data_IF_414100867549
#
_entry.id   IF_414100867549
#
_cell.length_a   1.000
_cell.length_b   1.000
_cell.length_c   1.000
_cell.angle_alpha   90.00
_cell.angle_beta   90.00
_cell.angle_gamma   90.00
#
_symmetry.space_group_name_H-M   'P 1'
#
loop_
_entity.id
_entity.type
_entity.pdbx_description
1 polymer ?
#
# COMPACT_ATOMS: atom_id res chain seq x y z
N UNK A 1 14.80 10.72 -13.35
CA UNK A 1 14.23 9.52 -12.73
C UNK A 1 16.11 8.32 -13.15
N UNK A 2 16.40 8.92 -14.63
CA UNK A 2 17.80 7.76 -14.84
C UNK A 2 18.85 8.04 -13.31
N UNK A 3 19.15 9.30 -12.67
CA UNK A 3 19.81 9.25 -12.07
C UNK A 3 19.74 8.40 -10.60
N UNK A 4 18.34 8.34 -10.30
CA UNK A 4 18.08 7.78 -9.11
C UNK A 4 17.43 6.50 -9.51
N UNK A 5 17.48 5.99 -10.17
CA UNK A 5 17.28 4.35 -11.24
C UNK A 5 18.45 4.20 -10.95
N UNK A 6 19.54 4.71 -11.52
CA UNK A 6 21.60 3.62 -11.74
C UNK A 6 21.81 3.72 -9.97
N UNK A 7 21.56 5.17 -8.91
CA UNK A 7 21.69 5.26 -7.65
C UNK A 7 20.93 4.19 -7.10
N UNK A 8 19.73 3.73 -7.28
CA UNK A 8 19.13 2.27 -6.73
C UNK A 8 20.01 0.67 -6.81
N UNK A 9 20.27 0.82 -8.17
CA UNK A 9 21.12 -0.29 -8.60
C UNK A 9 22.35 -0.26 -8.39
N UNK A 10 23.25 0.33 -8.26
CA UNK A 10 24.78 1.01 -8.04
C UNK A 10 24.93 0.77 -6.11
N UNK A 11 23.99 1.28 -5.55
CA UNK A 11 23.42 0.88 -4.25
C UNK A 11 23.24 -0.39 -3.39
N UNK A 12 22.82 -0.96 -4.44
CA UNK A 12 22.03 -2.37 -4.00
C UNK A 12 22.86 -3.23 -4.35
N UNK A 13 23.61 -3.29 -5.75
CA UNK A 13 24.47 -4.18 -5.89
C UNK A 13 25.77 -4.22 -4.98
N UNK A 14 26.30 -3.10 -4.15
CA UNK A 14 27.18 -2.77 -3.63
C UNK A 14 26.88 -3.09 -2.25
N UNK A 15 25.69 -2.93 -1.95
CA UNK A 15 24.93 -3.85 -0.59
C UNK A 15 25.01 -5.84 -0.66
N UNK A 16 24.82 -6.49 -1.83
CA UNK A 16 24.78 -7.14 -2.34
C UNK A 16 26.54 -8.18 -2.22
N UNK A 17 27.33 -7.32 -2.91
CA UNK A 17 28.80 -7.61 -3.07
C UNK A 17 29.58 -7.56 -1.50
N UNK A 18 29.33 -6.75 -0.90
CA UNK A 18 29.62 -6.68 0.07
C UNK A 18 29.22 -7.27 1.15
N UNK A 19 28.07 -8.10 0.97
CA UNK A 19 27.89 -9.31 1.80
C UNK A 19 26.84 -8.91 3.01
N UNK A 20 26.41 -7.21 2.86
CA UNK A 20 25.93 -6.62 3.74
C UNK A 20 24.25 -7.02 4.19
N UNK A 21 23.68 -7.36 3.14
CA UNK A 21 22.65 -8.03 2.69
C UNK A 21 22.45 -9.33 1.82
N UNK A 22 21.56 -10.29 2.47
CA UNK A 22 21.59 -11.50 1.48
C UNK A 22 20.11 -11.15 0.29
N UNK A 23 19.01 -10.55 0.27
CA UNK A 23 18.64 -10.60 -0.37
C UNK A 23 18.19 -8.95 -0.92
N UNK A 24 17.32 -8.47 -1.86
CA UNK A 24 17.47 -7.44 -2.58
C UNK A 24 15.38 -7.56 -2.98
N UNK A 25 14.98 -6.90 -2.28
CA UNK A 25 13.84 -6.39 -2.72
C UNK A 25 13.25 -4.82 -3.09
N UNK A 26 12.92 -5.16 -4.66
CA UNK A 26 12.73 -3.85 -5.14
C UNK A 26 11.72 -4.34 -6.72
N UNK A 27 11.50 -3.23 -7.83
CA UNK A 27 10.62 -3.24 -8.67
C UNK A 27 11.01 -4.25 -9.80
N UNK A 28 10.50 -4.62 -10.79
CA UNK A 28 11.19 -4.83 -11.75
C UNK A 28 9.76 -4.75 -13.16
N UNK A 29 9.66 -4.20 -13.95
CA UNK A 29 9.07 -4.16 -15.35
C UNK A 29 7.74 -5.59 -15.17
N UNK A 30 6.95 -5.41 -15.33
CA UNK A 30 5.53 -6.78 -15.41
C UNK A 30 5.44 -6.97 -16.61
N UNK A 31 4.93 -8.06 -16.40
CA UNK A 31 4.23 -8.61 -18.06
C UNK A 31 3.42 -8.01 -19.02
N UNK A 32 2.82 -6.61 -18.77
CA UNK A 32 1.88 -6.13 -19.44
C UNK A 32 2.45 -4.71 -19.36
N UNK A 33 1.88 -3.59 -20.51
CA UNK A 33 2.37 -2.53 -20.48
C UNK A 33 2.20 -1.64 -19.44
N UNK A 34 3.20 -0.86 -18.53
CA UNK A 34 2.80 0.28 -17.62
C UNK A 34 2.48 -0.42 -16.16
N UNK A 35 3.12 -1.56 -16.39
CA UNK A 35 2.94 -2.43 -14.93
C UNK A 35 4.54 -2.44 -14.51
N UNK A 36 4.53 -3.00 -13.02
CA UNK A 36 5.56 -3.49 -12.50
C UNK A 36 5.10 -4.64 -11.45
N UNK A 37 6.42 -5.64 -11.22
CA UNK A 37 5.85 -6.59 -10.08
C UNK A 37 6.86 -6.75 -9.34
N UNK A 38 7.07 -7.01 -8.25
CA UNK A 38 8.13 -7.46 -6.84
C UNK A 38 9.15 -7.91 -7.83
N UNK A 39 10.22 -8.08 -7.69
CA UNK A 39 11.68 -8.46 -7.95
C UNK A 39 12.46 -8.79 -6.55
N UNK A 40 12.68 -9.55 -5.85
CA UNK A 40 12.96 -10.51 -5.11
C UNK A 40 14.18 -11.66 -5.18
N UNK A 41 15.23 -11.24 -5.30
CA UNK A 41 16.85 -11.89 -5.38
C UNK A 41 17.73 -11.40 -4.49
N UNK A 42 18.47 -12.66 -4.91
CA UNK A 42 20.02 -12.50 -3.98
C UNK A 42 21.29 -12.33 -5.62
N UNK A 43 20.47 -12.92 -7.04
CA UNK A 43 21.41 -12.42 -7.52
C UNK A 43 22.13 -11.26 -8.24
N UNK A 44 23.64 -10.54 -8.45
CA UNK A 44 23.57 -9.44 -8.96
C UNK A 44 23.22 -8.85 -9.81
N UNK A 45 22.91 -10.00 -11.08
CA UNK A 45 22.77 -9.98 -13.04
C UNK A 45 21.03 -9.12 -12.56
N UNK A 46 20.15 -9.66 -11.82
CA UNK A 46 18.73 -9.59 -11.70
C UNK A 46 19.05 -8.14 -11.29
N UNK A 47 19.93 -7.33 -10.43
CA UNK A 47 19.38 -6.11 -10.29
C UNK A 47 19.64 -5.14 -11.54
N UNK A 48 19.59 -5.41 -12.20
CA UNK A 48 19.77 -4.94 -13.88
C UNK A 48 18.51 -4.11 -13.93
N UNK A 49 17.31 -5.22 -13.56
CA UNK A 49 16.17 -5.70 -14.16
C UNK A 49 15.13 -3.89 -13.10
N UNK A 50 16.07 -3.74 -12.06
CA UNK A 50 15.12 -2.88 -10.73
C UNK A 50 15.24 -1.63 -11.70
N UNK A 51 13.74 -1.06 -11.37
CA UNK A 51 12.95 0.10 -11.97
C UNK A 51 12.31 0.89 -10.92
N UNK A 52 12.78 2.45 -11.22
CA UNK A 52 11.67 3.32 -10.73
C UNK A 52 11.06 4.01 -11.53
N UNK A 53 9.69 3.84 -11.77
CA UNK A 53 9.13 4.37 -12.48
C UNK A 53 7.51 4.64 -12.13
N UNK A 54 6.11 5.16 -12.56
CA UNK A 54 5.29 5.92 -11.92
C UNK A 54 4.04 4.62 -11.85
N UNK A 55 4.57 3.41 -11.79
CA UNK A 55 3.55 2.03 -11.99
C UNK A 55 4.49 1.62 -10.75
N UNK A 56 5.03 1.80 -10.17
CA UNK A 56 5.02 1.02 -8.76
C UNK A 56 4.14 1.13 -7.83
N UNK A 57 3.08 0.20 -8.06
CA UNK A 57 2.26 0.35 -7.12
C UNK A 57 2.41 -0.57 -6.38
N UNK A 58 2.97 -1.71 -5.71
CA UNK A 58 3.10 -2.65 -4.34
C UNK A 58 3.38 -1.71 -3.55
N UNK A 59 3.14 -2.71 -2.28
CA UNK A 59 4.12 -2.71 -1.10
C UNK A 59 4.79 -3.83 -0.89
N UNK A 60 5.72 -3.57 -1.27
CA UNK A 60 6.62 -4.80 -1.07
C UNK A 60 6.79 -5.04 0.53
N UNK A 61 6.86 -4.32 1.78
CA UNK A 61 7.09 -4.31 2.62
C UNK A 61 6.37 -5.81 3.52
N UNK A 62 5.33 -6.38 2.30
CA UNK A 62 4.58 -7.82 3.34
C UNK A 62 5.71 -9.41 2.60
N UNK A 63 7.07 -8.96 2.14
CA UNK A 63 7.59 -10.18 1.52
C UNK A 63 8.79 -10.00 2.84
N UNK A 64 8.81 -9.14 3.32
CA UNK A 64 10.05 -9.01 4.67
C UNK A 64 9.66 -10.25 5.64
N UNK A 65 8.57 -10.40 6.05
CA UNK A 65 8.44 -11.75 6.73
C UNK A 65 8.36 -12.86 6.36
N UNK A 66 8.42 -13.28 5.03
CA UNK A 66 8.40 -14.50 4.22
C UNK A 66 10.28 -14.64 4.13
N UNK A 67 11.46 -13.89 4.06
CA UNK A 67 12.53 -14.01 3.88
C UNK A 67 13.40 -14.04 5.17
N UNK A 68 14.35 -14.74 5.19
CA UNK A 68 15.62 -15.41 6.20
C UNK A 68 17.04 -14.55 5.82
N UNK A 69 17.50 -13.96 6.53
CA UNK A 69 18.89 -13.01 6.61
C UNK A 69 18.17 -11.69 6.82
N UNK A 70 19.41 -10.64 6.10
CA UNK A 70 19.34 -8.88 6.20
C UNK A 70 19.19 -8.68 4.72
N UNK A 71 17.75 -7.77 4.80
CA UNK A 71 17.36 -7.96 3.49
C UNK A 71 17.46 -6.45 3.25
N UNK A 72 18.03 -5.87 1.79
CA UNK A 72 17.44 -4.45 1.45
C UNK A 72 16.51 -4.30 0.52
N UNK A 73 15.82 -3.31 0.96
CA UNK A 73 14.59 -2.79 0.36
C UNK A 73 13.94 -1.71 -0.12
N UNK A 74 13.40 -1.52 -1.45
CA UNK A 74 12.79 -0.37 -2.33
C UNK A 74 11.71 0.07 -1.63
N UNK A 75 11.65 1.32 -0.73
CA UNK A 75 10.85 1.81 0.34
C UNK A 75 9.94 2.92 -0.22
N UNK A 76 9.03 3.12 -0.38
CA UNK A 76 8.19 4.62 -0.60
C UNK A 76 7.71 4.95 0.69
N UNK A 77 7.14 6.05 1.23
CA UNK A 77 6.63 6.67 2.03
C UNK A 77 5.82 5.43 3.03
N UNK A 78 4.95 5.30 2.46
CA UNK A 78 3.76 3.82 2.66
C UNK A 78 4.20 2.95 3.09
N UNK A 79 5.37 2.35 2.40
CA UNK A 79 6.18 1.30 2.46
C UNK A 79 6.92 1.65 3.59
N UNK A 80 7.26 2.13 3.96
CA UNK A 80 8.45 2.21 5.20
C UNK A 80 7.98 2.72 6.49
N UNK A 81 6.33 3.31 6.25
CA UNK A 81 5.18 2.96 7.27
C UNK A 81 4.82 1.51 7.70
N UNK A 82 4.63 0.73 6.81
CA UNK A 82 4.22 -0.49 6.90
C UNK A 82 5.33 -1.48 7.59
N UNK A 83 6.96 -1.28 7.51
CA UNK A 83 7.97 -1.61 7.77
C UNK A 83 7.90 -1.84 9.23
N UNK A 84 8.04 0.23 9.70
CA UNK A 84 7.44 0.69 11.18
C UNK A 84 7.12 -0.38 12.11
N UNK A 85 5.96 -0.36 11.57
CA UNK A 85 4.46 -1.23 11.94
C UNK A 85 5.20 -2.52 11.91
N UNK A 86 5.49 -2.97 10.97
CA UNK A 86 6.48 -4.34 11.50
C UNK A 86 7.15 -4.97 12.48
N UNK A 87 8.15 -3.52 12.34
CA UNK A 87 9.29 -3.57 13.79
C UNK A 87 8.17 -3.35 14.79
N UNK A 88 7.63 -2.36 15.01
CA UNK A 88 6.81 -2.22 16.26
C UNK A 88 5.66 -3.83 16.91
N UNK A 89 5.19 -4.42 15.89
CA UNK A 89 4.56 -6.01 16.58
C UNK A 89 5.85 -6.94 16.16
N UNK A 90 6.86 -7.03 16.37
CA UNK A 90 7.69 -7.94 16.40
C UNK A 90 8.07 -8.80 15.01
N UNK A 91 7.49 -8.18 14.05
CA UNK A 91 7.39 -9.18 12.73
C UNK A 91 8.70 -9.27 12.14
N UNK A 92 9.53 -8.13 11.99
CA UNK A 92 10.49 -7.47 11.49
C UNK A 92 11.89 -7.05 12.47
N UNK A 93 12.82 -7.63 11.81
CA UNK A 93 14.00 -6.98 13.01
C UNK A 93 14.77 -5.86 12.47
N UNK A 94 14.71 -4.70 12.50
CA UNK A 94 14.90 -3.74 11.97
C UNK A 94 16.18 -3.85 11.37
N UNK A 95 17.46 -4.77 12.52
CA UNK A 95 18.96 -4.87 12.44
C UNK A 95 18.90 -5.54 10.52
N UNK A 96 17.80 -6.24 10.75
CA UNK A 96 17.82 -7.08 9.91
C UNK A 96 17.52 -6.50 7.90
N UNK A 97 17.03 -5.17 8.15
CA UNK A 97 16.80 -4.62 7.20
C UNK A 97 17.70 -3.34 6.43
N UNK A 98 17.62 -3.27 5.71
CA UNK A 98 18.53 -2.00 4.89
C UNK A 98 17.30 -1.37 3.83
N UNK A 99 16.61 0.31 4.92
CA UNK A 99 15.42 0.67 3.70
C UNK A 99 16.13 1.47 2.84
N UNK A 100 16.01 1.35 1.58
CA UNK A 100 16.05 1.86 0.27
C UNK A 100 14.99 3.18 -0.04
N UNK A 101 15.14 4.16 0.83
CA UNK A 101 13.98 5.21 0.64
C UNK A 101 13.66 5.67 -0.67
N UNK A 102 12.93 5.39 -1.14
CA UNK A 102 12.19 6.41 -2.46
C UNK A 102 11.71 7.21 -1.84
N UNK A 103 11.45 8.86 -2.22
CA UNK A 103 11.10 9.69 -1.94
C UNK A 103 9.65 9.74 -3.69
N UNK A 104 8.32 9.74 -3.30
CA UNK A 104 7.12 9.46 -4.50
C UNK A 104 6.40 10.63 -4.39
N UNK A 105 6.40 11.57 -5.57
CA UNK A 105 5.71 12.14 -6.48
C UNK A 105 3.89 11.48 -6.51
N UNK A 106 3.34 10.51 -6.12
CA UNK A 106 2.46 9.30 -6.30
C UNK A 106 2.82 8.46 -7.49
N UNK A 107 1.43 7.66 -7.35
CA UNK A 107 1.75 6.20 -8.26
C UNK A 107 0.43 6.62 -9.41
N UNK A 108 0.75 6.24 -10.62
CA UNK A 108 -0.45 6.59 -11.67
C UNK A 108 -1.62 5.20 -11.28
N UNK A 109 -3.19 5.80 -11.56
CA UNK A 109 -3.98 4.77 -11.55
C UNK A 109 -4.27 4.14 -13.11
N UNK A 110 -3.30 3.04 -13.75
CA UNK A 110 -4.02 2.94 -15.02
C UNK A 110 -5.33 2.93 -15.83
N UNK A 111 -6.33 2.20 -14.80
CA UNK A 111 -7.56 2.15 -14.77
C UNK A 111 -8.56 3.52 -14.93
N UNK A 112 -7.71 4.36 -14.09
CA UNK A 112 -8.14 5.81 -14.69
C UNK A 112 -7.84 6.54 -15.79
N UNK A 113 -6.58 6.25 -16.38
CA UNK A 113 -5.59 6.43 -17.61
C UNK A 113 -6.82 5.72 -18.48
N UNK A 114 -7.06 4.10 -18.70
CA UNK A 114 -8.04 3.69 -19.56
C UNK A 114 -9.53 4.14 -19.50
N UNK A 115 -10.16 4.58 -18.23
CA UNK A 115 -11.36 5.30 -18.46
C UNK A 115 -11.22 6.86 -18.79
N UNK A 116 -10.39 7.50 -18.60
CA UNK A 116 -10.30 8.90 -19.46
C UNK A 116 -10.14 8.56 -20.70
N UNK A 117 -9.31 7.92 -21.37
CA UNK A 117 -8.82 8.25 -22.84
C UNK A 117 -10.08 7.17 -23.97
N UNK A 118 -10.41 6.13 -22.75
CA UNK A 118 -11.43 5.43 -23.64
C UNK A 118 -10.59 4.26 -24.24
N UNK A 119 -9.10 3.54 -24.27
CA UNK A 119 -8.68 2.80 -24.80
C UNK A 119 -8.02 2.17 -23.68
N UNK A 120 -7.79 0.64 -24.34
CA UNK A 120 -7.16 -0.37 -23.21
C UNK A 120 -5.59 0.06 -23.17
N UNK A 121 -4.84 -0.45 -22.02
CA UNK A 121 -3.86 -0.01 -22.44
C UNK A 121 -2.64 -0.65 -23.07
N UNK A 122 -2.87 -1.73 -23.78
CA UNK A 122 -2.25 -2.32 -25.40
C UNK A 122 -2.56 -1.68 -25.99
N UNK A 123 -3.72 -0.58 -26.76
CA UNK A 123 -3.63 0.65 -27.32
C UNK A 123 -2.79 1.96 -27.11
N UNK A 124 -2.60 2.01 -25.90
CA UNK A 124 -1.15 3.24 -25.52
C UNK A 124 -0.39 3.58 -25.71
N UNK A 125 0.30 3.99 -26.77
CA UNK A 125 1.85 4.14 -26.87
C UNK A 125 2.55 4.33 -25.91
N UNK A 126 2.52 5.30 -25.31
CA UNK A 126 3.26 6.12 -23.75
C UNK A 126 2.47 6.55 -23.47
N UNK A 127 3.30 6.44 -21.88
CA UNK A 127 2.60 7.29 -20.47
C UNK A 127 3.74 7.99 -19.37
N UNK A 128 3.92 9.27 -19.66
CA UNK A 128 4.99 9.96 -19.39
C UNK A 128 4.29 10.91 -18.25
N UNK A 129 5.22 10.98 -17.16
CA UNK A 129 4.78 12.18 -15.83
C UNK A 129 5.94 13.32 -16.11
N UNK A 130 5.31 14.28 -16.64
CA UNK A 130 6.43 15.69 -16.68
C UNK A 130 5.47 16.77 -15.39
N UNK A 131 6.53 17.00 -14.96
CA UNK A 131 6.29 18.35 -13.59
C UNK A 131 4.45 17.62 -12.97
N UNK A 132 3.70 18.59 -12.97
CA UNK A 132 2.51 17.93 -12.43
C UNK A 132 1.18 17.27 -13.27
N UNK A 133 1.81 16.87 -14.68
CA UNK A 133 0.57 16.63 -15.61
C UNK A 133 1.11 14.86 -16.35
N UNK A 134 0.12 14.36 -16.78
CA UNK A 134 0.75 13.17 -17.01
C UNK A 134 0.13 13.13 -18.64
N UNK A 135 1.24 12.74 -19.38
CA UNK A 135 1.15 12.96 -21.12
C UNK A 135 0.47 11.30 -21.57
N UNK A 136 -0.61 11.01 -21.98
CA UNK A 136 -0.44 9.63 -22.33
C UNK A 136 -0.72 10.39 -23.97
N UNK A 137 0.06 9.35 -24.93
CA UNK A 137 0.02 9.15 -25.89
C UNK A 137 -0.32 7.81 -26.91
N UNK A 138 -1.49 8.02 -27.69
CA UNK A 138 -2.49 7.11 -28.63
C UNK A 138 -2.23 7.69 -30.11
N UNK A 139 -1.60 6.04 -30.82
CA UNK A 139 -1.84 6.17 -32.13
C UNK A 139 -0.71 8.21 -32.34
N UNK A 140 0.09 8.05 -31.98
CA UNK A 140 1.08 9.33 -31.94
C UNK A 140 0.19 11.03 -31.64
N UNK A 141 -0.94 10.62 -31.12
CA UNK A 141 -1.74 11.95 -30.51
C UNK A 141 -1.62 12.21 -29.04
N UNK A 142 -1.01 13.10 -28.54
CA UNK A 142 -0.81 13.54 -27.08
C UNK A 142 -2.12 14.17 -26.69
N UNK A 143 -2.31 13.43 -24.91
CA UNK A 143 -3.23 14.00 -24.36
C UNK A 143 -2.71 14.31 -22.91
N UNK A 144 -2.68 15.62 -22.14
CA UNK A 144 -2.73 15.67 -21.01
C UNK A 144 -3.67 15.48 -20.29
N UNK A 145 -3.51 14.95 -18.83
CA UNK A 145 -4.19 14.83 -17.58
C UNK A 145 -3.67 15.77 -16.18
N UNK A 146 -4.18 16.63 -15.67
CA UNK A 146 -3.97 16.87 -14.16
C UNK A 146 -3.32 15.70 -13.52
N UNK A 147 -2.06 15.44 -12.85
CA UNK A 147 -1.82 14.17 -12.35
C UNK A 147 -2.88 14.13 -10.98
N UNK A 148 -3.47 15.12 -10.26
CA UNK A 148 -5.14 14.67 -9.36
C UNK A 148 -5.88 14.25 -10.09
N UNK A 149 -6.10 13.75 -11.45
CA UNK A 149 -6.89 12.67 -12.00
C UNK A 149 -6.49 11.78 -12.19
N UNK A 150 -5.41 11.20 -12.20
CA UNK A 150 -4.88 10.20 -12.89
C UNK A 150 -3.91 9.53 -11.45
N UNK A 151 -3.63 9.92 -10.63
CA UNK A 151 -3.03 8.73 -9.47
C UNK A 151 -4.17 8.50 -8.92
N UNK A 152 -3.51 7.48 -7.73
CA UNK A 152 -3.93 6.38 -6.81
C UNK A 152 -4.75 7.46 -5.83
N UNK A 153 -5.97 7.12 -5.21
CA UNK A 153 -6.50 7.48 -4.25
C UNK A 153 -5.68 7.95 -3.41
N UNK A 154 -5.22 6.73 -2.75
CA UNK A 154 -4.46 7.12 -1.61
C UNK A 154 -2.91 7.96 -1.77
N UNK A 155 -2.55 8.07 -2.83
CA UNK A 155 -1.47 9.17 -3.43
C UNK A 155 -2.11 10.80 -3.26
N UNK A 156 -3.48 10.92 -3.52
CA UNK A 156 -3.63 11.97 -3.64
C UNK A 156 -3.83 12.45 -1.95
N UNK A 157 -4.37 11.96 -0.90
CA UNK A 157 -4.02 11.82 0.35
C UNK A 157 -3.10 11.63 0.65
N UNK A 158 -1.86 11.65 0.12
CA UNK A 158 -0.68 10.92 0.77
C UNK A 158 -0.17 12.24 1.93
N UNK A 159 -0.05 12.11 3.35
CA UNK A 159 0.62 13.06 4.08
C UNK A 159 2.54 12.30 4.21
N UNK A 160 3.04 11.27 3.47
CA UNK A 160 4.26 10.82 3.88
C UNK A 160 4.60 10.35 2.39
N UNK A 161 4.95 11.38 1.74
CA UNK A 161 5.56 11.00 0.02
C UNK A 161 7.19 11.05 0.17
N UNK A 162 7.79 10.98 1.14
CA UNK A 162 8.92 10.76 1.65
C UNK A 162 9.19 9.95 2.82
N UNK A 163 9.81 8.86 2.61
CA UNK A 163 10.55 7.61 4.11
C UNK A 163 10.86 8.59 5.03
N UNK A 164 10.33 8.44 6.33
CA UNK A 164 10.85 9.00 7.41
C UNK A 164 12.51 8.01 8.11
N UNK A 165 11.73 6.74 7.73
CA UNK A 165 12.93 5.18 8.30
C UNK A 165 13.50 5.37 7.04
N UNK A 166 14.74 5.32 6.82
CA UNK A 166 15.45 4.81 5.68
C UNK A 166 17.01 4.66 6.01
N UNK A 167 17.74 3.72 5.50
CA UNK A 167 18.97 4.07 6.07
C UNK A 167 20.08 4.96 4.48
N UNK A 168 19.54 4.47 3.24
CA UNK A 168 19.89 5.22 1.99
C UNK A 168 18.63 5.84 1.52
N UNK A 169 18.57 7.38 1.22
CA UNK A 169 17.69 7.59 0.62
C UNK A 169 18.09 8.13 -1.10
N UNK A 170 16.89 7.84 -1.93
CA UNK A 170 17.25 8.03 -3.47
C UNK A 170 16.68 8.85 -3.91
N UNK A 171 17.43 9.91 -3.62
CA UNK A 171 16.73 11.58 -4.14
C UNK A 171 16.60 12.23 -3.10
N UNK A 172 16.14 13.34 -3.84
CA UNK A 172 15.71 14.47 -2.93
C UNK A 172 13.84 14.62 -1.80
N UNK A 173 14.11 14.79 -0.85
CA UNK A 173 13.04 14.80 -0.24
C UNK A 173 11.65 15.40 -0.59
N UNK A 174 10.56 14.80 -1.19
CA UNK A 174 9.19 15.38 -1.44
C UNK A 174 8.51 15.75 0.28
N UNK A 175 7.93 17.28 -0.30
CA UNK A 175 7.02 17.70 0.75
C UNK A 175 5.62 16.90 0.28
N UNK A 176 5.35 16.76 1.72
CA UNK A 176 3.51 16.44 1.71
C UNK A 176 2.64 17.35 1.07
N UNK A 177 1.72 17.47 -0.33
CA UNK A 177 0.73 17.99 -0.70
C UNK A 177 -0.48 17.55 -0.74
N UNK A 178 -0.95 16.87 0.38
CA UNK A 178 -2.47 16.25 0.08
C UNK A 178 -3.46 17.21 0.31
N UNK A 179 -4.27 16.61 -1.08
CA UNK A 179 -5.63 16.96 -1.28
C UNK A 179 -6.75 16.81 -0.93
N UNK A 180 -7.12 17.81 -0.17
CA UNK A 180 -8.61 17.09 0.36
C UNK A 180 -9.55 16.54 -0.65
N UNK A 181 -9.83 15.03 -0.43
CA UNK A 181 -10.76 14.21 -1.18
C UNK A 181 -11.77 14.13 -0.15
N UNK A 182 -13.35 14.47 -0.95
CA UNK A 182 -14.15 14.52 -0.65
C UNK A 182 -14.81 12.64 0.25
N UNK A 183 -15.22 12.82 1.50
CA UNK A 183 -15.38 11.28 1.64
C UNK A 183 -17.10 11.63 1.44
N UNK A 184 -17.49 11.03 0.84
CA UNK A 184 -18.89 10.55 0.23
C UNK A 184 -20.00 9.50 1.20
N UNK A 185 -19.40 8.63 1.58
CA UNK A 185 -19.40 8.08 2.30
C UNK A 185 -19.91 8.59 3.83
N UNK A 186 -18.77 9.32 4.28
CA UNK A 186 -19.28 10.70 5.37
C UNK A 186 -20.58 10.92 5.66
N UNK A 187 -20.56 11.74 4.44
CA UNK A 187 -22.03 12.52 3.99
C UNK A 187 -23.20 11.95 4.16
N UNK A 188 -23.14 10.52 3.55
CA UNK A 188 -24.09 9.82 3.84
C UNK A 188 -25.13 9.52 4.61
N UNK A 189 -26.15 9.59 5.02
CA UNK A 189 -26.98 8.94 5.83
C UNK A 189 -27.15 7.36 6.58
N UNK A 190 -26.93 7.46 7.55
CA UNK A 190 -26.53 5.84 8.02
C UNK A 190 -27.10 4.74 7.26
N UNK A 191 -28.46 4.77 7.21
CA UNK A 191 -29.42 3.36 6.31
C UNK A 191 -28.75 3.94 4.67
N UNK A 192 -28.35 4.59 4.53
CA UNK A 192 -27.78 4.67 2.38
C UNK A 192 -26.50 4.17 2.78
N UNK A 193 -26.02 4.59 4.04
CA UNK A 193 -24.28 3.77 3.94
C UNK A 193 -24.16 2.62 4.27
N UNK A 194 -25.73 1.94 5.20
CA UNK A 194 -25.33 0.53 5.39
C UNK A 194 -26.06 -0.12 3.68
N UNK A 195 -26.75 0.57 3.37
CA UNK A 195 -27.40 -0.12 1.70
C UNK A 195 -26.02 -0.53 0.93
N UNK A 196 -25.44 0.56 0.81
CA UNK A 196 -23.76 0.96 0.01
C UNK A 196 -22.91 -0.55 0.48
N UNK A 197 -22.67 -0.60 1.66
CA UNK A 197 -22.07 -1.69 2.03
C UNK A 197 -22.58 -3.06 1.63
N UNK A 198 -23.89 -3.31 2.05
CA UNK A 198 -24.65 -4.91 1.60
C UNK A 198 -24.13 -4.77 0.48
N UNK A 199 -24.50 -3.60 -0.48
CA UNK A 199 -24.55 -4.35 -1.91
C UNK A 199 -22.55 -4.39 -2.67
N UNK A 200 -21.93 -3.99 -1.68
CA UNK A 200 -20.51 -4.31 -2.14
C UNK A 200 -20.11 -5.77 -1.41
N UNK A 201 -20.55 -6.04 -0.47
CA UNK A 201 -20.51 -7.30 0.33
C UNK A 201 -20.72 -8.14 -0.51
N UNK A 202 -22.21 -7.98 -1.10
CA UNK A 202 -22.67 -8.74 -1.84
C UNK A 202 -21.91 -9.21 -2.98
N UNK A 203 -21.12 -8.32 -3.82
CA UNK A 203 -20.14 -8.43 -4.97
C UNK A 203 -19.26 -9.41 -4.68
N UNK A 204 -18.13 -9.35 -3.09
CA UNK A 204 -17.36 -9.63 -2.55
C UNK A 204 -17.21 -11.43 -3.27
N UNK A 205 -16.32 -12.01 -3.62
CA UNK A 205 -16.47 -13.60 -4.13
C UNK A 205 -15.37 -14.06 -2.91
N UNK A 206 -14.97 -13.66 -1.79
CA UNK A 206 -14.14 -13.60 -1.15
C UNK A 206 -12.71 -14.49 -1.46
N UNK A 207 -11.89 -13.69 -2.61
CA UNK A 207 -10.72 -14.26 -2.78
C UNK A 207 -9.67 -14.07 -1.96
N UNK A 208 -9.71 -13.07 -1.14
CA UNK A 208 -9.02 -13.10 0.08
C UNK A 208 -7.65 -11.90 -0.99
N UNK A 209 -7.68 -11.17 -1.51
CA UNK A 209 -6.59 -10.94 -2.14
C UNK A 209 -6.01 -9.40 -1.20
N UNK A 210 -7.02 -8.91 -0.63
CA UNK A 210 -7.29 -7.73 0.08
C UNK A 210 -6.72 -8.27 1.18
N UNK A 211 -6.21 -9.20 1.64
CA UNK A 211 -5.72 -10.37 2.67
C UNK A 211 -4.51 -10.66 2.90
N UNK A 212 -3.64 -11.25 1.56
CA UNK A 212 -3.01 -11.56 1.09
C UNK A 212 -2.01 -10.45 0.79
N UNK A 213 -2.00 -9.31 0.25
CA UNK A 213 -1.63 -8.29 0.16
C UNK A 213 -1.16 -7.39 1.01
N UNK A 214 -2.20 -7.30 2.06
CA UNK A 214 -1.97 -5.94 3.44
C UNK A 214 -0.65 -6.26 4.24
N UNK A 215 0.40 -5.96 4.06
CA UNK A 215 1.40 -5.83 5.53
C UNK A 215 1.07 -5.86 6.34
N UNK A 216 -0.16 -5.05 6.93
CA UNK A 216 -0.77 -5.38 8.02
C UNK A 216 -1.67 -6.76 8.60
N UNK A 217 -1.42 -7.73 7.60
CA UNK A 217 -2.60 -8.68 7.75
C UNK A 217 -1.46 -10.32 7.62
N UNK A 218 -0.31 -10.10 8.87
CA UNK A 218 0.20 -11.08 9.03
C UNK A 218 0.09 -12.25 9.87
N UNK A 219 -1.04 -12.47 9.78
CA UNK A 219 -1.35 -13.94 10.66
C UNK A 219 -0.82 -14.97 9.94
N UNK A 220 -0.13 -15.93 10.70
CA UNK A 220 0.28 -17.13 10.20
C UNK A 220 -1.12 -18.22 9.49
N UNK A 221 -1.89 -18.28 10.61
CA UNK A 221 -3.38 -18.96 10.72
C UNK A 221 -4.16 -17.77 10.52
N UNK A 222 -5.30 -17.55 10.08
CA UNK A 222 -5.83 -16.69 9.94
C UNK A 222 -7.81 -17.13 10.14
N UNK A 223 -8.90 -16.68 11.11
CA UNK A 223 -10.02 -17.18 11.51
C UNK A 223 -10.48 -17.64 10.57
N UNK A 224 -10.58 -16.94 9.23
CA UNK A 224 -10.79 -17.79 8.14
C UNK A 224 -10.62 -18.80 7.40
N UNK A 225 -9.45 -19.06 8.05
CA UNK A 225 -8.93 -20.81 7.37
C UNK A 225 -9.41 -21.42 8.92
N UNK A 226 -10.00 -21.38 9.59
CA UNK A 226 -10.68 -22.16 11.02
C UNK A 226 -11.88 -23.24 10.57
N UNK A 227 -11.90 -24.36 10.61
CA UNK A 227 -12.85 -25.24 10.52
C UNK A 227 -13.03 -26.19 11.42
N UNK A 228 -12.89 -25.85 12.87
CA UNK A 228 -13.23 -26.39 14.28
C UNK A 228 -12.95 -25.14 15.12
N UNK A 229 -14.14 -24.28 15.62
CA UNK A 229 -15.25 -23.98 15.18
C UNK A 229 -15.09 -23.06 13.25
N UNK A 230 -15.91 -23.71 12.47
CA UNK A 230 -16.02 -22.87 11.25
C UNK A 230 -16.78 -21.37 11.29
N UNK A 231 -16.08 -20.68 11.55
CA UNK A 231 -16.59 -19.12 11.25
C UNK A 231 -17.18 -18.68 9.91
N UNK A 232 -16.57 -19.26 8.81
CA UNK A 232 -17.22 -18.54 7.53
C UNK A 232 -18.06 -19.84 6.65
N UNK A 233 -18.85 -19.96 6.00
CA UNK A 233 -19.12 -20.76 5.39
C UNK A 233 -18.29 -20.46 3.88
N UNK A 234 -18.17 -21.92 3.70
CA UNK A 234 -17.11 -22.12 2.31
C UNK A 234 -17.72 -21.56 1.05
N UNK A 235 -19.28 -21.21 1.16
CA UNK A 235 -20.08 -20.48 -0.26
C UNK A 235 -19.90 -19.00 0.14
N UNK A 236 -19.32 -17.69 -0.48
CA UNK A 236 -19.75 -16.61 -0.73
C UNK A 236 -20.85 -16.33 -0.14
N UNK A 237 -20.85 -15.37 0.41
CA UNK A 237 -22.56 -14.74 1.31
C UNK A 237 -22.26 -13.38 1.79
N UNK A 238 -23.30 -12.44 1.93
CA UNK A 238 -22.84 -11.31 2.12
C UNK A 238 -22.71 -10.83 3.60
N UNK A 239 -23.44 -12.02 4.62
CA UNK A 239 -23.31 -11.30 5.92
C UNK A 239 -22.04 -12.62 6.28
N UNK A 240 -21.38 -12.82 5.62
CA UNK A 240 -19.97 -13.91 6.16
C UNK A 240 -19.05 -13.08 5.38
N UNK A 241 -19.11 -12.39 4.27
CA UNK A 241 -18.45 -11.20 3.38
C UNK A 241 -18.29 -10.13 5.01
N UNK A 242 -19.05 -9.51 5.30
CA UNK A 242 -19.74 -8.45 6.10
C UNK A 242 -18.48 -8.81 7.31
N UNK A 243 -19.09 -9.91 7.93
CA UNK A 243 -18.01 -10.45 8.69
C UNK A 243 -17.09 -10.63 8.63
N UNK A 244 -16.26 -11.25 7.86
CA UNK A 244 -15.05 -11.09 7.03
C UNK A 244 -14.41 -9.53 7.24
N UNK A 245 -14.88 -8.57 6.02
CA UNK A 245 -14.30 -7.35 6.35
C UNK A 245 -14.44 -6.20 7.32
N UNK A 246 -15.27 -6.43 8.18
CA UNK A 246 -15.53 -6.20 9.67
C UNK A 246 -14.26 -6.26 10.83
N UNK A 247 -14.29 -7.97 10.95
CA UNK A 247 -12.82 -8.46 11.53
C UNK A 247 -11.74 -8.05 11.00
N UNK A 248 -11.26 -8.10 9.84
CA UNK A 248 -10.17 -7.86 8.92
C UNK A 248 -10.48 -6.23 9.52
N UNK A 249 -11.46 -5.18 8.89
CA UNK A 249 -10.48 -3.65 9.71
C UNK A 249 -10.49 -3.56 11.50
N UNK A 250 -10.88 -4.40 12.36
CA UNK A 250 -10.86 -4.38 13.57
C UNK A 250 -9.56 -4.86 13.77
N UNK A 251 -8.66 -5.99 12.57
CA UNK A 251 -7.38 -6.24 13.38
C UNK A 251 -6.48 -5.67 12.72
N UNK A 252 -6.22 -4.94 11.32
CA UNK A 252 -5.48 -4.03 10.83
C UNK A 252 -5.77 -2.34 11.47
N UNK A 253 -6.82 -2.21 12.16
CA UNK A 253 -6.54 -0.71 13.20
C UNK A 253 -5.22 -0.63 13.54
N UNK A 254 -5.26 0.52 13.93
CA UNK A 254 -3.34 0.96 14.61
C UNK A 254 -2.31 0.03 13.51
N UNK A 255 -2.20 -0.29 12.64
CA UNK A 255 -1.43 -0.58 11.65
C UNK A 255 -1.56 -0.38 9.89
N UNK A 256 -2.75 -0.01 9.85
CA UNK A 256 -2.96 0.42 8.67
C UNK A 256 -2.23 1.84 8.47
N UNK A 257 -1.59 1.78 7.52
CA UNK A 257 -0.59 2.78 6.89
C UNK A 257 -1.37 3.82 5.24
N UNK A 258 -2.71 3.41 5.04
CA UNK A 258 -3.61 3.78 4.14
C UNK A 258 -2.88 3.27 2.68
N UNK A 259 -2.09 2.47 2.53
CA UNK A 259 -1.49 2.25 1.43
C UNK A 259 -2.05 2.33 -0.07
N UNK A 260 -3.37 1.87 0.57
CA UNK A 260 -4.75 1.23 -0.91
C UNK A 260 -4.63 0.22 -1.34
N UNK A 261 -3.33 -0.92 -1.42
CA UNK A 261 -3.18 -1.61 -1.97
C UNK A 261 -4.39 -2.84 -1.91
N UNK A 262 -5.41 -2.91 -0.67
CA UNK A 262 -6.31 -3.71 -0.66
C UNK A 262 -7.82 -3.41 -1.19
N UNK A 263 -7.43 -2.52 -1.66
CA UNK A 263 -8.21 -1.97 -2.96
C UNK A 263 -7.95 -2.33 -4.24
N UNK A 264 -6.74 -2.08 -4.76
CA UNK A 264 -6.59 -1.97 -5.90
C UNK A 264 -6.25 -3.41 -6.29
N UNK A 265 -6.12 -4.13 -5.57
CA UNK A 265 -6.15 -5.83 -5.93
C UNK A 265 -7.15 -6.08 -5.77
N UNK A 266 -8.49 -5.77 -5.31
CA UNK A 266 -9.57 -6.46 -5.34
C UNK A 266 -10.32 -6.23 -6.64
N UNK A 267 -10.61 -7.52 -7.16
CA UNK A 267 -11.08 -8.15 -8.35
C UNK A 267 -12.29 -7.58 -9.13
N UNK A 268 -13.09 -7.27 -7.76
CA UNK A 268 -14.42 -6.46 -8.00
C UNK A 268 -14.38 -5.30 -7.41
N UNK A 269 -13.29 -4.57 -7.73
CA UNK A 269 -13.57 -3.44 -7.45
C UNK A 269 -14.33 -2.66 -5.75
N UNK A 270 -14.16 -3.39 -5.07
CA UNK A 270 -14.44 -2.59 -3.70
C UNK A 270 -14.11 -1.70 -2.93
N UNK A 271 -14.24 -0.49 -2.56
CA UNK A 271 -13.45 0.70 -2.29
C UNK A 271 -13.40 0.17 -0.49
N UNK A 272 -12.52 -0.81 -0.28
CA UNK A 272 -12.02 -1.35 0.86
C UNK A 272 -11.33 -0.41 1.71
N UNK A 273 -10.57 0.66 0.94
CA UNK A 273 -9.82 1.87 1.61
C UNK A 273 -10.55 2.65 2.19
N UNK A 274 -11.93 2.90 1.94
CA UNK A 274 -13.08 3.57 2.52
C UNK A 274 -13.13 3.11 4.04
N UNK A 275 -13.30 1.87 3.84
CA UNK A 275 -13.56 1.44 5.46
C UNK A 275 -12.63 1.47 6.04
N UNK A 276 -11.37 1.06 5.71
CA UNK A 276 -10.39 1.26 6.51
C UNK A 276 -9.78 2.63 7.03
N UNK A 277 -10.41 3.48 6.02
CA UNK A 277 -10.03 4.97 6.21
C UNK A 277 -10.72 5.37 7.57
N UNK A 278 -11.50 5.08 7.47
CA UNK A 278 -13.10 5.41 8.75
C UNK A 278 -12.13 5.16 9.92
N UNK A 279 -11.52 3.79 10.34
CA UNK A 279 -11.15 3.49 11.26
C UNK A 279 -9.76 4.19 11.50
N UNK A 280 -9.24 4.22 10.83
CA UNK A 280 -7.61 5.31 10.67
C UNK A 280 -7.86 6.61 11.24
N UNK A 281 -9.18 7.21 10.79
CA UNK A 281 -9.03 8.67 11.22
C UNK A 281 -9.79 8.58 12.36
N UNK A 282 -10.59 7.85 13.15
CA UNK A 282 -11.07 7.55 14.74
C UNK A 282 -9.72 7.29 15.19
N UNK A 283 -8.90 6.31 15.02
CA UNK A 283 -7.81 5.89 15.61
C UNK A 283 -7.03 7.22 16.14
N UNK A 284 -7.06 8.38 15.04
CA UNK A 284 -6.11 9.37 14.79
C UNK A 284 -6.61 10.49 15.93
N UNK A 285 -8.15 10.48 15.56
CA UNK A 285 -9.04 11.46 16.73
C UNK A 285 -8.73 11.15 17.63
N UNK A 286 -9.05 10.06 18.51
CA UNK A 286 -9.09 9.49 20.00
C UNK A 286 -7.61 9.02 20.46
N UNK A 287 -6.67 9.16 19.94
CA UNK A 287 -5.94 8.21 20.24
C UNK A 287 -4.13 9.00 19.84
N UNK A 288 -4.82 10.14 18.58
CA UNK A 288 -3.47 11.07 17.95
C UNK A 288 -2.30 9.60 17.75
N UNK A 289 -2.75 8.31 17.50
CA UNK A 289 -2.05 7.84 16.59
C UNK A 289 -1.99 7.65 15.47
N UNK A 290 -1.19 7.58 14.52
CA UNK A 290 -1.01 6.72 13.35
C UNK A 290 0.11 6.22 12.62
N UNK A 291 -0.22 4.72 12.05
CA UNK A 291 0.63 3.61 12.06
C UNK A 291 1.52 3.81 11.53
N UNK A 292 2.76 3.69 11.83
CA UNK A 292 4.20 3.93 11.29
C UNK A 292 4.79 5.16 10.74
N UNK A 293 4.32 5.93 11.89
CA UNK A 293 4.79 7.07 12.04
C UNK A 293 6.04 7.58 12.60
N UNK A 294 6.20 7.11 13.99
CA UNK A 294 7.16 6.87 14.83
C UNK A 294 7.39 5.71 15.53
N UNK A 295 8.73 5.21 14.58
CA UNK A 295 9.31 3.36 15.53
C UNK A 295 8.92 3.51 17.02
N UNK A 296 9.31 4.30 17.85
CA UNK A 296 9.63 4.25 19.00
C UNK A 296 8.24 4.47 19.85
N UNK A 297 6.90 4.54 19.13
CA UNK A 297 6.00 4.73 19.60
C UNK A 297 5.44 3.06 19.84
N UNK A 298 4.92 2.93 21.25
CA UNK A 298 4.06 1.72 21.51
C UNK A 298 2.91 1.46 20.31
N UNK A 299 2.75 0.53 19.73
CA UNK A 299 1.42 0.01 18.88
C UNK A 299 0.13 0.28 19.88
N UNK A 300 -0.59 1.38 19.20
CA UNK A 300 -2.26 1.78 19.89
C UNK A 300 -3.06 0.30 20.55
N UNK A 301 -3.07 -0.94 20.17
CA UNK A 301 -3.23 -1.94 20.78
C UNK A 301 -2.87 -2.58 21.40
N UNK A 302 -1.63 -2.40 21.81
CA UNK A 302 -0.81 -2.61 23.27
C UNK A 302 -0.22 -1.88 24.32
N UNK A 303 -1.18 -0.49 23.99
CA UNK A 303 -1.08 0.50 24.77
C UNK A 303 -1.69 0.60 26.20
N UNK A 304 -1.96 0.94 26.95
CA UNK A 304 -2.98 1.41 28.04
C UNK A 304 -2.70 2.26 28.60
N UNK A 305 -3.02 3.53 28.39
CA UNK A 305 -3.27 4.97 29.30
C UNK A 305 -4.72 4.88 30.36
N UNK A 306 -4.31 5.17 31.68
CA UNK A 306 -5.53 5.11 32.86
C UNK A 306 -6.74 6.29 31.93
N UNK A 307 -6.00 7.22 31.13
CA UNK A 307 -7.35 8.17 31.57
C UNK A 307 -7.82 8.34 29.63
N UNK A 308 -7.43 6.85 29.10
CA UNK A 308 -8.28 6.46 27.85
C UNK A 308 -9.68 7.01 28.11
N UNK A 309 -9.99 7.23 26.98
CA UNK A 309 -11.52 7.84 27.06
C UNK A 309 -12.84 6.42 27.46
N UNK A 310 -13.54 6.37 28.02
CA UNK A 310 -14.31 5.12 28.69
C UNK A 310 -15.61 5.51 28.17
N UNK A 311 -15.94 6.53 27.08
CA UNK A 311 -17.06 7.42 26.84
C UNK A 311 -17.96 5.93 25.78
N UNK A 312 -16.76 5.44 25.09
CA UNK A 312 -17.07 5.17 24.12
C UNK A 312 -17.71 3.18 24.10
N UNK A 313 -17.60 3.18 25.61
CA UNK A 313 -17.91 1.74 26.43
C UNK A 313 -19.56 1.92 27.25
N UNK A 314 -20.08 2.91 26.24
CA UNK A 314 -21.67 3.17 27.17
C UNK A 314 -22.67 2.67 26.00
#
# INVERSE_FOLDING_TARGET
MEDRQKRLIDEAKALLEQGKVSWVIGYEPGSLKFTTTPLITRDKEDINRLVINPFIINNLSNFLTELEGRVAIVAKGCDSRSIVSLIQDNKVNRDNVVILGLPCTGVIDLAKIEGLVGRERDEIDDITLKDDKVIVTIAGKQREFPTSEVLCDNCLSCEMPTPEEYDILLGQPVKPSPLATPDKLKEMPAEARWQFWQREFNRCIRCYACRSVCPACFCQRCFVEETEPQWLLPIPHWQDNLLFQVARNIHVVGRCTDCGECERDCPVNIPLRSLTREMYGLVDELFQYKAGMDKEAAPFLTAYEVEEAEDLIR
#
